data_IF_695478331957
#
_entry.id   IF_695478331957
#
_cell.length_a   1.000
_cell.length_b   1.000
_cell.length_c   1.000
_cell.angle_alpha   90.00
_cell.angle_beta   90.00
_cell.angle_gamma   90.00
#
_symmetry.space_group_name_H-M   'P 1'
#
loop_
_entity.id
_entity.type
_entity.pdbx_description
1 polymer ?
#
# COMPACT_ATOMS: atom_id res chain seq x y z
N UNK A 1 10.18 6.31 17.97
CA UNK A 1 10.78 5.73 16.75
C UNK A 1 9.75 5.09 16.04
N UNK A 2 9.65 5.03 14.88
CA UNK A 2 8.67 4.39 14.32
C UNK A 2 9.70 3.00 13.70
N UNK A 3 8.91 1.99 13.73
CA UNK A 3 9.13 0.78 13.45
C UNK A 3 8.78 0.39 11.93
N UNK A 4 9.64 -0.21 11.21
CA UNK A 4 9.14 -0.84 10.31
C UNK A 4 8.48 -2.04 9.85
N UNK A 5 7.23 -2.41 8.61
CA UNK A 5 7.01 -3.16 8.45
C UNK A 5 7.46 -4.14 8.39
N UNK A 6 7.54 -5.50 9.46
CA UNK A 6 8.78 -6.23 9.12
C UNK A 6 8.06 -7.81 7.83
N UNK A 7 7.52 -6.90 7.22
CA UNK A 7 7.24 -7.73 5.93
C UNK A 7 8.01 -7.31 4.76
N UNK A 8 8.56 -6.26 4.68
CA UNK A 8 8.88 -5.73 4.03
C UNK A 8 10.35 -6.37 3.57
N UNK A 9 10.65 -6.55 4.70
CA UNK A 9 11.95 -7.64 4.86
C UNK A 9 12.20 -8.91 5.05
N UNK A 10 11.00 -9.41 4.81
CA UNK A 10 11.25 -11.02 5.19
C UNK A 10 11.76 -11.68 4.00
N UNK A 11 11.87 -12.71 4.06
CA UNK A 11 12.39 -13.89 3.16
C UNK A 11 11.01 -14.32 2.71
N UNK A 12 11.51 -15.00 1.10
CA UNK A 12 10.12 -15.26 0.18
C UNK A 12 9.67 -16.15 1.10
N UNK A 13 8.24 -16.45 0.26
CA UNK A 13 7.14 -17.19 0.72
C UNK A 13 6.49 -17.87 -0.14
N UNK A 14 6.30 -19.17 -0.18
CA UNK A 14 5.40 -20.11 -1.52
C UNK A 14 4.40 -19.77 -1.25
N UNK A 15 3.72 -19.20 -0.81
CA UNK A 15 2.34 -18.14 -1.17
C UNK A 15 2.25 -16.93 -0.49
N UNK A 16 1.57 -15.63 -1.64
CA UNK A 16 1.16 -14.55 -1.54
C UNK A 16 0.03 -13.69 -1.99
N UNK A 17 -0.86 -13.47 -1.06
CA UNK A 17 -2.05 -12.67 -2.22
C UNK A 17 -1.89 -10.88 -2.03
N UNK A 18 -1.96 -10.64 -2.76
CA UNK A 18 -2.32 -8.90 -2.97
C UNK A 18 -3.95 -8.60 -2.93
N UNK A 19 -4.44 -7.67 -2.05
CA UNK A 19 -5.41 -7.10 -2.04
C UNK A 19 -5.57 -5.74 -1.97
N UNK A 20 -6.41 -5.14 -3.44
CA UNK A 20 -6.51 -4.13 -3.72
C UNK A 20 -7.33 -3.04 -3.28
N UNK A 21 -7.85 -2.53 -3.09
CA UNK A 21 -8.82 -1.39 -2.77
C UNK A 21 -8.81 0.08 -3.23
N UNK A 22 -10.40 -0.09 -3.45
CA UNK A 22 -10.58 1.52 -3.86
C UNK A 22 -11.67 1.68 -2.92
N UNK A 23 -11.33 3.54 -2.33
CA UNK A 23 -12.24 4.22 -1.40
C UNK A 23 -13.44 5.10 -2.47
N UNK A 24 -14.57 4.10 -1.60
CA UNK A 24 -15.71 4.65 -1.98
C UNK A 24 -15.99 6.38 -1.79
N UNK A 25 -16.37 6.67 -2.69
CA UNK A 25 -16.32 8.30 -3.10
C UNK A 25 -16.79 9.00 -1.48
N UNK A 26 -17.69 8.11 -0.66
CA UNK A 26 -18.35 8.64 0.51
C UNK A 26 -17.34 8.30 1.78
N UNK A 27 -16.20 7.74 1.53
CA UNK A 27 -15.40 7.07 2.51
C UNK A 27 -14.09 7.78 2.80
N UNK A 28 -14.18 7.85 4.25
CA UNK A 28 -13.23 9.28 5.02
C UNK A 28 -11.97 8.95 4.82
N UNK A 29 -11.03 9.36 4.33
CA UNK A 29 -9.12 8.83 4.38
C UNK A 29 -8.96 8.72 5.31
N UNK A 30 -9.05 9.26 6.97
CA UNK A 30 -8.74 8.85 8.38
C UNK A 30 -9.02 7.92 9.05
N UNK A 31 -10.47 7.87 8.35
CA UNK A 31 -10.77 6.52 8.72
C UNK A 31 -10.33 5.40 8.36
N UNK A 32 -10.74 5.39 6.58
CA UNK A 32 -9.62 4.26 6.31
C UNK A 32 -8.41 3.81 6.68
N UNK A 33 -7.29 4.70 6.82
CA UNK A 33 -6.27 4.47 7.47
C UNK A 33 -6.33 4.06 8.23
N UNK A 34 -6.77 4.24 9.33
CA UNK A 34 -6.90 3.93 10.75
C UNK A 34 -7.66 2.44 10.86
N UNK A 35 -8.62 2.18 9.89
CA UNK A 35 -9.29 0.99 10.21
C UNK A 35 -8.18 -0.12 9.66
N UNK A 36 -7.38 -0.04 8.54
CA UNK A 36 -5.82 -0.79 8.25
C UNK A 36 -5.18 -0.36 8.77
N UNK A 37 -4.65 0.47 9.83
CA UNK A 37 -3.58 0.65 10.93
C UNK A 37 -4.10 -0.05 12.16
N UNK A 38 -5.32 -1.02 12.20
CA UNK A 38 -6.20 -2.01 12.86
C UNK A 38 -5.50 -3.19 12.24
N UNK A 39 -5.64 -3.65 11.17
CA UNK A 39 -5.28 -4.94 11.08
C UNK A 39 -3.91 -5.55 11.27
N UNK A 40 -4.16 -6.81 12.28
CA UNK A 40 -2.97 -7.43 12.91
C UNK A 40 -3.06 -8.90 11.68
N UNK A 41 -1.32 -9.33 12.06
CA UNK A 41 -1.04 -10.71 11.71
C UNK A 41 -1.16 -11.43 12.86
N UNK A 42 -2.09 -12.88 12.37
CA UNK A 42 -2.40 -13.95 13.02
C UNK A 42 -1.25 -14.16 14.38
N UNK A 43 -1.51 -14.26 15.50
CA UNK A 43 -0.80 -14.84 16.37
C UNK A 43 -0.30 -16.06 16.33
N UNK A 44 0.14 -16.56 15.55
CA UNK A 44 1.04 -17.61 15.09
C UNK A 44 2.28 -17.68 14.58
N UNK A 45 3.11 -18.59 14.80
CA UNK A 45 4.52 -18.75 14.49
C UNK A 45 4.37 -20.01 13.71
N UNK A 46 3.09 -20.23 12.96
CA UNK A 46 2.96 -21.37 12.33
C UNK A 46 2.47 -20.82 10.97
N UNK A 47 3.03 -20.86 9.94
CA UNK A 47 3.02 -20.75 8.45
C UNK A 47 3.69 -19.35 8.23
N UNK A 48 4.59 -18.93 9.43
CA UNK A 48 5.33 -17.63 8.78
C UNK A 48 4.06 -15.77 8.00
N UNK A 49 3.27 -15.78 8.53
CA UNK A 49 2.35 -14.82 7.92
C UNK A 49 2.76 -13.31 7.65
N UNK A 50 3.17 -12.71 6.91
CA UNK A 50 3.66 -11.23 6.82
C UNK A 50 2.41 -10.59 6.26
N UNK A 51 2.29 -9.50 6.87
CA UNK A 51 1.31 -8.22 6.53
C UNK A 51 1.74 -7.32 6.24
N UNK A 52 1.94 -6.86 4.93
CA UNK A 52 1.88 -4.94 4.71
C UNK A 52 0.78 -4.31 4.38
N UNK A 53 0.64 -3.20 4.48
CA UNK A 53 -0.22 -2.20 3.79
C UNK A 53 0.44 -1.01 3.21
N UNK A 54 -0.10 -0.92 2.08
CA UNK A 54 0.30 0.69 1.55
C UNK A 54 -0.57 1.30 1.07
N UNK A 55 -0.87 2.61 1.08
CA UNK A 55 -1.34 3.60 0.68
C UNK A 55 -1.09 4.42 -0.39
N UNK A 56 -2.02 5.17 -1.80
CA UNK A 56 -1.49 5.84 -2.53
C UNK A 56 -0.91 7.00 -2.05
N UNK A 57 0.03 7.16 -3.09
CA UNK A 57 0.71 8.78 -2.26
C UNK A 57 0.29 9.40 -2.35
N UNK A 58 -1.37 10.16 -2.69
CA UNK A 58 -2.19 11.08 -2.91
C UNK A 58 -2.82 11.09 -1.59
N UNK A 59 -2.98 9.70 -1.19
CA UNK A 59 -3.73 9.63 0.04
C UNK A 59 -3.02 9.79 1.20
N UNK A 60 -1.89 9.19 1.25
CA UNK A 60 -1.34 9.37 2.61
C UNK A 60 -0.24 10.85 2.35
N UNK A 61 -0.12 11.44 1.70
CA UNK A 61 0.14 13.03 1.46
C UNK A 61 -0.92 14.19 2.39
N UNK A 62 -2.09 13.38 2.29
CA UNK A 62 -3.29 14.03 2.81
C UNK A 62 -3.37 13.88 5.03
N UNK A 63 -3.32 12.49 4.54
CA UNK A 63 -3.54 12.12 6.06
C UNK A 63 -2.32 12.30 7.00
N UNK A 64 -0.96 12.08 6.38
CA UNK A 64 0.34 12.35 7.04
C UNK A 64 1.38 12.78 6.58
N UNK A 65 1.21 14.16 6.17
CA UNK A 65 1.88 15.44 5.50
C UNK A 65 3.37 15.03 5.35
N UNK A 66 3.52 15.19 7.55
CA UNK A 66 4.70 15.65 7.43
C UNK A 66 5.68 14.28 7.24
N UNK A 67 4.97 12.78 7.36
CA UNK A 67 6.02 12.01 7.40
C UNK A 67 5.52 11.39 5.93
N UNK A 68 5.12 12.00 4.81
CA UNK A 68 4.96 11.59 2.96
C UNK A 68 6.63 11.99 2.71
N UNK A 69 6.67 10.91 1.91
CA UNK A 69 8.09 11.24 1.21
C UNK A 69 7.88 12.21 0.16
N UNK A 70 8.65 13.47 -0.01
CA UNK A 70 9.02 14.42 -0.90
C UNK A 70 8.72 13.90 -2.64
N UNK A 71 8.07 14.41 -3.11
CA UNK A 71 8.45 14.44 -4.77
C UNK A 71 7.61 12.92 -5.42
N UNK A 72 6.97 12.31 -4.23
CA UNK A 72 6.38 10.36 -4.73
C UNK A 72 5.07 10.98 -5.24
N UNK A 73 4.41 10.31 -5.93
CA UNK A 73 3.18 10.19 -7.05
C UNK A 73 2.58 8.97 -6.96
N UNK A 74 1.48 8.67 -7.19
CA UNK A 74 0.94 7.58 -7.49
C UNK A 74 0.95 7.03 -8.85
N UNK A 75 1.38 6.03 -9.89
CA UNK A 75 0.71 5.83 -11.23
C UNK A 75 -0.26 5.67 -11.52
N UNK A 76 -0.90 7.26 -11.90
CA UNK A 76 -2.19 7.73 -12.23
C UNK A 76 -1.91 7.71 -13.42
N UNK A 77 -1.07 7.97 -14.34
CA UNK A 77 -1.05 7.61 -15.84
C UNK A 77 -0.35 6.77 -16.20
N UNK A 78 -0.76 6.29 -17.99
CA UNK A 78 0.32 4.95 -18.36
C UNK A 78 1.17 5.47 -18.83
N UNK A 79 2.21 4.42 -18.46
CA UNK A 79 3.84 4.80 -18.44
C UNK A 79 4.44 3.82 -19.69
N UNK A 80 4.60 4.88 -20.93
CA UNK A 80 4.93 4.40 -22.00
C UNK A 80 6.78 3.84 -22.13
N UNK A 81 7.28 3.03 -22.25
CA UNK A 81 8.46 2.35 -22.86
C UNK A 81 9.02 3.03 -23.83
N UNK A 82 10.38 3.30 -24.02
CA UNK A 82 10.81 3.16 -25.02
C UNK A 82 10.35 2.67 -26.64
N UNK A 83 10.50 1.33 -25.89
CA UNK A 83 9.90 0.25 -27.84
C UNK A 83 8.60 0.94 -27.94
N UNK A 84 7.76 1.68 -27.27
CA UNK A 84 6.24 2.43 -27.54
C UNK A 84 5.26 1.10 -26.67
N UNK A 85 5.71 0.36 -25.68
CA UNK A 85 5.13 -0.52 -24.64
C UNK A 85 4.24 0.06 -23.76
N UNK A 86 2.96 -0.12 -23.49
CA UNK A 86 2.39 0.38 -22.48
C UNK A 86 2.40 -0.23 -21.24
N UNK A 87 1.81 0.14 -20.21
CA UNK A 87 2.06 -0.12 -18.83
C UNK A 87 0.63 0.49 -18.45
N UNK A 88 -0.48 0.22 -18.03
CA UNK A 88 -1.68 0.85 -18.03
C UNK A 88 -1.85 1.21 -16.51
N UNK A 89 -2.22 2.42 -15.96
CA UNK A 89 -2.14 3.05 -14.80
C UNK A 89 -3.28 2.19 -14.00
N UNK A 90 -3.02 0.78 -13.56
CA UNK A 90 -3.72 0.57 -12.87
C UNK A 90 -4.05 0.63 -10.95
N UNK A 91 -3.32 1.96 -10.84
CA UNK A 91 -3.07 1.72 -9.39
C UNK A 91 -4.46 2.08 -8.27
N UNK A 92 -4.13 1.68 -7.28
CA UNK A 92 -5.46 1.25 -6.10
C UNK A 92 -5.40 2.27 -5.00
N UNK A 93 -6.06 2.62 -4.19
CA UNK A 93 -6.13 3.45 -3.03
C UNK A 93 -5.77 2.66 -1.91
N UNK A 94 -5.00 1.62 -1.83
CA UNK A 94 -4.84 0.61 -0.37
C UNK A 94 -4.30 -0.88 -0.84
N UNK A 95 -3.52 -1.04 -0.96
CA UNK A 95 -2.63 -2.69 -1.07
C UNK A 95 -2.12 -3.32 0.19
#
# INVERSE_FOLDING_TARGET
MASPQTGIFALGTTSHAYLEFDLLPTADAGSTVALVARLREPRTTIGGVNLVAGFRPELWAVIAPDAAPPGVTGFNETVTGAGGYTLPATQHDVV
#
